data_IF_684853687576
#
_entry.id   IF_684853687576
#
_cell.length_a   1.000
_cell.length_b   1.000
_cell.length_c   1.000
_cell.angle_alpha   90.00
_cell.angle_beta   90.00
_cell.angle_gamma   90.00
#
_symmetry.space_group_name_H-M   'P 1'
#
loop_
_entity.id
_entity.type
_entity.pdbx_description
1 polymer ?
#
# COMPACT_ATOMS: atom_id res chain seq x y z
N UNK A 1 20.73 1.02 -7.57
CA UNK A 1 20.17 1.99 -6.99
C UNK A 1 18.71 2.15 -6.70
N UNK A 2 17.67 1.03 -6.15
CA UNK A 2 17.09 0.96 -5.76
C UNK A 2 17.07 0.43 -3.99
N UNK A 3 16.14 1.33 -3.28
CA UNK A 3 16.08 1.51 -1.92
C UNK A 3 15.16 0.27 -1.49
N UNK A 4 15.29 -0.78 -1.44
CA UNK A 4 14.18 -1.76 -0.91
C UNK A 4 14.25 -1.90 0.91
N UNK A 5 13.41 -1.92 1.51
CA UNK A 5 12.98 -2.03 2.87
C UNK A 5 13.52 -3.43 3.56
N UNK A 6 13.77 -4.16 2.58
CA UNK A 6 13.80 -5.66 3.04
C UNK A 6 14.60 -6.34 1.36
N UNK A 7 15.58 -7.71 1.45
CA UNK A 7 15.85 -8.37 0.39
C UNK A 7 14.72 -8.38 -0.72
N UNK A 8 14.97 -8.18 -1.80
CA UNK A 8 13.83 -8.63 -3.17
C UNK A 8 14.24 -9.61 -3.91
N UNK A 9 13.40 -11.00 -3.96
CA UNK A 9 13.50 -11.63 -5.05
C UNK A 9 14.53 -11.39 -6.15
N UNK A 10 14.89 -12.90 -6.73
CA UNK A 10 15.33 -12.78 -8.26
C UNK A 10 14.90 -11.56 -9.21
N UNK A 11 13.64 -12.34 -9.17
CA UNK A 11 12.27 -11.95 -9.97
C UNK A 11 12.30 -10.02 -9.83
N UNK A 12 12.45 -9.78 -8.73
CA UNK A 12 11.56 -8.37 -8.90
C UNK A 12 13.01 -7.78 -8.96
N UNK A 13 14.29 -8.15 -8.85
CA UNK A 13 15.53 -7.75 -9.39
C UNK A 13 15.66 -7.13 -10.49
N UNK A 14 15.50 -8.62 -11.31
CA UNK A 14 15.37 -8.30 -12.89
C UNK A 14 13.86 -7.30 -13.10
N UNK A 15 12.90 -7.49 -12.91
CA UNK A 15 12.22 -6.37 -13.54
C UNK A 15 12.21 -5.30 -12.89
N UNK A 16 13.15 -4.64 -11.69
CA UNK A 16 13.66 -3.63 -11.46
C UNK A 16 14.84 -3.05 -12.48
N UNK A 17 16.07 -4.07 -12.61
CA UNK A 17 16.92 -3.43 -13.90
C UNK A 17 16.05 -2.97 -15.60
N UNK A 18 15.21 -4.19 -15.53
CA UNK A 18 14.72 -3.73 -16.73
C UNK A 18 14.06 -2.63 -16.82
N UNK A 19 13.15 -2.38 -15.56
CA UNK A 19 12.50 -0.88 -15.39
C UNK A 19 13.61 0.31 -15.49
N UNK A 20 14.47 0.31 -14.95
CA UNK A 20 15.73 1.05 -15.32
C UNK A 20 16.37 1.52 -16.89
N UNK A 21 16.39 0.24 -17.33
CA UNK A 21 16.96 0.51 -19.11
C UNK A 21 15.64 1.17 -19.26
N UNK A 22 14.58 0.77 -19.49
CA UNK A 22 13.52 1.57 -20.10
C UNK A 22 13.48 2.93 -19.84
N UNK A 23 13.80 3.61 -18.16
CA UNK A 23 13.92 4.74 -18.05
C UNK A 23 14.54 5.62 -18.66
N UNK A 24 15.85 4.84 -19.01
CA UNK A 24 17.33 5.97 -19.62
C UNK A 24 16.91 5.82 -20.80
N UNK A 25 16.31 4.91 -21.02
CA UNK A 25 15.56 5.16 -23.05
C UNK A 25 14.17 5.29 -23.08
N UNK A 26 14.00 6.30 -22.28
CA UNK A 26 12.45 7.08 -22.77
C UNK A 26 12.69 7.99 -22.88
N UNK A 27 11.94 9.20 -24.08
CA UNK A 27 11.84 10.39 -24.77
C UNK A 27 11.49 11.41 -23.43
N UNK A 28 10.27 10.47 -22.60
CA UNK A 28 9.47 11.48 -21.42
C UNK A 28 9.32 10.50 -20.28
N UNK A 29 9.68 10.94 -19.11
CA UNK A 29 9.57 9.99 -17.58
C UNK A 29 7.97 11.00 -17.02
N UNK A 30 7.08 9.97 -16.55
CA UNK A 30 6.24 10.44 -15.72
C UNK A 30 6.32 9.86 -14.90
N UNK A 31 6.46 10.92 -13.70
CA UNK A 31 6.98 11.15 -12.04
C UNK A 31 5.18 10.84 -11.56
N UNK A 32 5.20 10.22 -10.53
CA UNK A 32 3.75 10.37 -9.70
C UNK A 32 3.70 11.04 -8.59
N UNK A 33 4.90 11.73 -8.22
CA UNK A 33 5.20 12.72 -7.47
C UNK A 33 6.80 13.58 -7.57
N UNK A 34 6.64 14.27 -6.91
CA UNK A 34 7.89 15.46 -6.46
C UNK A 34 9.08 14.17 -6.09
N UNK A 35 8.55 13.30 -4.83
CA UNK A 35 9.43 12.39 -4.90
C UNK A 35 9.98 11.21 -5.39
N UNK A 36 8.99 10.70 -5.99
CA UNK A 36 9.65 9.90 -7.19
C UNK A 36 10.48 10.52 -8.50
N UNK A 37 10.02 11.68 -9.10
CA UNK A 37 11.22 12.82 -9.88
C UNK A 37 12.48 12.78 -9.36
N UNK A 38 12.52 13.18 -8.15
CA UNK A 38 13.46 13.16 -7.28
C UNK A 38 14.52 11.49 -7.26
N UNK A 39 13.93 10.29 -6.75
CA UNK A 39 14.70 9.74 -7.31
C UNK A 39 14.86 8.63 -8.41
N UNK A 40 13.95 9.54 -9.63
CA UNK A 40 14.43 9.19 -10.83
C UNK A 40 15.97 10.12 -11.23
N UNK A 41 15.94 11.00 -10.84
CA UNK A 41 17.53 11.74 -11.22
C UNK A 41 18.80 11.51 -9.78
N UNK A 42 18.42 11.16 -8.62
CA UNK A 42 19.28 10.37 -7.73
C UNK A 42 19.44 9.43 -8.10
N UNK A 43 19.03 8.20 -8.30
CA UNK A 43 19.31 6.88 -8.34
C UNK A 43 19.17 6.11 -9.61
N UNK A 44 18.37 6.68 -10.75
CA UNK A 44 18.38 6.25 -12.17
C UNK A 44 19.24 6.98 -13.15
N UNK A 45 20.19 8.31 -12.92
CA UNK A 45 20.56 9.39 -13.51
C UNK A 45 19.67 9.98 -15.08
N UNK A 46 18.32 10.27 -14.73
CA UNK A 46 17.61 10.85 -15.70
C UNK A 46 17.68 12.08 -15.21
N UNK A 47 17.48 12.81 -16.52
CA UNK A 47 17.60 14.19 -17.16
C UNK A 47 16.46 14.75 -16.46
N UNK A 48 16.47 15.55 -15.67
CA UNK A 48 15.15 16.67 -15.12
C UNK A 48 14.37 17.02 -16.52
N UNK A 49 15.21 17.67 -16.96
CA UNK A 49 14.48 18.06 -18.24
C UNK A 49 13.32 16.97 -19.04
N UNK A 50 13.76 16.06 -18.51
CA UNK A 50 13.06 14.39 -19.20
C UNK A 50 12.00 14.52 -18.40
N UNK A 51 11.61 14.96 -16.96
CA UNK A 51 11.08 14.49 -16.19
C UNK A 51 9.45 15.15 -16.13
N UNK A 52 8.31 14.53 -16.24
CA UNK A 52 7.42 15.27 -15.80
C UNK A 52 6.54 14.95 -14.74
N UNK A 53 6.17 15.77 -13.82
CA UNK A 53 5.49 14.99 -12.64
C UNK A 53 4.14 15.55 -13.14
N UNK A 54 3.30 14.31 -12.86
CA UNK A 54 1.27 14.21 -13.10
C UNK A 54 1.39 13.34 -11.98
N UNK A 55 0.61 13.92 -10.97
CA UNK A 55 0.12 13.47 -9.97
C UNK A 55 -1.65 12.44 -10.15
N UNK A 56 -1.80 11.41 -9.70
CA UNK A 56 -3.00 10.65 -10.04
C UNK A 56 -3.96 11.15 -9.62
N UNK A 57 -5.11 10.99 -9.82
CA UNK A 57 -6.25 11.46 -9.21
C UNK A 57 -6.28 10.34 -8.42
N UNK A 58 -8.12 10.79 -7.79
CA UNK A 58 -8.40 10.02 -7.07
C UNK A 58 -10.02 8.93 -8.39
N UNK A 59 -10.41 8.04 -8.43
CA UNK A 59 -11.10 7.29 -9.54
C UNK A 59 -12.75 7.84 -8.59
N UNK A 60 -13.80 8.50 -9.67
CA UNK A 60 -14.80 9.14 -9.37
C UNK A 60 -15.75 8.12 -8.58
N UNK A 61 -15.73 6.81 -8.74
CA UNK A 61 -16.74 6.57 -7.33
C UNK A 61 -16.33 6.87 -6.04
N UNK A 62 -14.81 7.15 -5.86
CA UNK A 62 -14.38 7.40 -4.44
C UNK A 62 -14.40 9.04 -3.83
N UNK A 63 -15.06 9.45 -3.57
CA UNK A 63 -15.91 10.70 -2.90
C UNK A 63 -15.76 10.58 -1.03
N UNK A 64 -15.71 11.80 -0.91
CA UNK A 64 -15.91 12.08 0.97
C UNK A 64 -17.37 11.57 1.17
N UNK A 65 -17.67 11.14 2.13
CA UNK A 65 -18.49 10.80 3.12
C UNK A 65 -19.62 11.79 3.32
N UNK A 66 -20.64 12.00 3.34
CA UNK A 66 -21.29 12.91 4.15
C UNK A 66 -21.26 13.41 5.00
N UNK A 67 -21.32 12.38 5.83
CA UNK A 67 -20.87 12.68 7.56
C UNK A 67 -19.65 11.78 8.06
N UNK A 68 -18.55 11.94 8.99
CA UNK A 68 -17.57 11.31 9.40
C UNK A 68 -18.13 10.19 9.85
N UNK A 69 -17.41 9.28 9.57
CA UNK A 69 -17.96 7.61 10.15
C UNK A 69 -16.72 7.24 11.51
N UNK A 70 -18.02 7.12 12.79
CA UNK A 70 -17.09 7.08 14.09
C UNK A 70 -17.26 5.89 14.13
N UNK A 71 -15.86 5.50 14.49
CA UNK A 71 -15.38 4.29 15.65
C UNK A 71 -15.65 2.86 14.53
N UNK A 72 -16.25 2.88 13.93
CA UNK A 72 -16.89 1.15 13.11
C UNK A 72 -15.87 0.37 13.01
N UNK A 73 -14.99 1.26 12.53
CA UNK A 73 -13.19 0.19 12.55
C UNK A 73 -12.26 0.77 11.58
N UNK A 74 -11.15 0.52 12.05
CA UNK A 74 -9.62 1.09 11.25
C UNK A 74 -9.75 -0.16 9.94
N UNK A 75 -9.91 0.79 9.30
CA UNK A 75 -9.36 -0.05 7.73
C UNK A 75 -7.73 0.20 7.03
N UNK A 76 -7.25 -1.47 6.43
CA UNK A 76 -6.17 -0.96 5.94
C UNK A 76 -6.24 -1.72 4.43
N UNK A 77 -5.83 -1.17 3.14
CA UNK A 77 -6.30 -0.77 2.24
C UNK A 77 -4.49 -1.21 1.40
N UNK A 78 -4.35 -2.85 1.23
CA UNK A 78 -3.19 -3.50 0.67
C UNK A 78 -3.31 -5.14 0.77
N UNK A 79 -1.56 -5.23 0.08
CA UNK A 79 -1.40 -6.86 0.74
C UNK A 79 -0.08 -6.86 1.93
N UNK A 80 0.80 -8.38 1.56
CA UNK A 80 1.34 -8.24 2.23
C UNK A 80 2.85 -7.56 1.94
N UNK A 81 2.52 -7.16 0.62
CA UNK A 81 4.39 -6.37 0.39
C UNK A 81 4.80 -5.11 1.55
N UNK A 82 6.11 -5.45 1.55
CA UNK A 82 6.86 -4.92 2.70
C UNK A 82 6.67 -3.58 2.92
N UNK A 83 6.58 -2.77 1.41
CA UNK A 83 6.91 -1.56 1.81
C UNK A 83 4.94 -1.12 2.19
N UNK A 84 3.80 -1.86 2.17
CA UNK A 84 2.47 -1.33 2.81
C UNK A 84 2.48 -1.67 4.38
N UNK A 85 3.61 -2.05 5.16
CA UNK A 85 3.97 -2.51 6.29
C UNK A 85 2.71 -2.45 7.12
N UNK A 86 1.76 -3.51 6.85
CA UNK A 86 0.73 -4.57 7.41
C UNK A 86 1.02 -5.33 8.89
N UNK A 87 2.65 -5.33 8.96
CA UNK A 87 3.43 -6.32 10.23
C UNK A 87 3.28 -4.73 11.44
N UNK A 88 3.44 -3.81 10.55
CA UNK A 88 3.20 -2.49 11.90
C UNK A 88 1.91 -2.04 12.69
N UNK A 89 1.24 -2.21 11.50
CA UNK A 89 -0.16 -2.41 11.58
C UNK A 89 -0.72 -3.47 12.92
N UNK A 90 -0.67 -4.74 12.59
CA UNK A 90 -0.90 -5.88 13.32
C UNK A 90 -0.01 -5.93 15.17
N UNK A 91 1.15 -5.40 14.75
CA UNK A 91 1.79 -4.91 15.81
C UNK A 91 1.46 -4.16 16.71
N UNK A 92 0.64 -2.91 16.69
CA UNK A 92 -0.56 -1.98 16.83
C UNK A 92 -1.31 -2.72 17.53
N UNK A 93 -1.84 -3.33 16.95
CA UNK A 93 -3.09 -3.97 17.72
C UNK A 93 -2.79 -5.12 18.62
N UNK A 94 -1.15 -5.38 18.93
CA UNK A 94 -0.97 -6.16 19.64
C UNK A 94 -0.44 -5.26 21.19
N UNK A 95 -0.29 -4.33 21.71
CA UNK A 95 0.46 -3.55 22.23
C UNK A 95 -1.43 -3.63 23.63
N UNK A 96 -0.70 -3.24 24.79
CA UNK A 96 -1.75 -3.15 25.45
C UNK A 96 -2.58 -1.62 25.82
N UNK A 97 -4.00 -2.13 25.17
CA UNK A 97 -5.22 -0.98 25.22
C UNK A 97 -5.32 -0.62 23.93
N UNK A 98 -4.75 -2.00 23.37
CA UNK A 98 -5.84 -2.13 21.94
C UNK A 98 -6.46 -2.43 21.40
N UNK A 99 -7.45 -3.27 22.74
CA UNK A 99 -8.83 -3.79 23.35
C UNK A 99 -9.77 -2.14 22.67
N UNK A 100 -9.38 -1.07 23.26
CA UNK A 100 -10.07 -0.14 22.49
C UNK A 100 -9.98 0.29 21.21
N UNK A 101 -9.54 -0.08 20.67
CA UNK A 101 -9.29 0.44 19.00
C UNK A 101 -10.61 -0.13 18.60
N UNK A 102 -11.23 -0.03 17.52
CA UNK A 102 -11.87 -0.61 16.49
C UNK A 102 -11.46 -1.39 16.13
N UNK A 103 -12.32 -2.65 15.40
CA UNK A 103 -11.80 -3.90 15.05
C UNK A 103 -10.92 -3.57 13.74
N UNK A 104 -10.24 -4.04 12.87
CA UNK A 104 -9.51 -3.88 11.95
C UNK A 104 -10.19 -4.99 10.43
N UNK A 105 -10.19 -3.98 9.63
CA UNK A 105 -10.35 -4.50 8.35
C UNK A 105 -9.44 -5.09 7.30
N UNK A 106 -8.93 -5.55 6.66
CA UNK A 106 -7.94 -5.59 5.19
C UNK A 106 -8.18 -5.76 4.39
N UNK A 107 -8.63 -4.77 3.43
CA UNK A 107 -8.82 -4.88 2.50
C UNK A 107 -8.15 -5.29 1.14
N UNK A 108 -7.91 -6.15 0.53
CA UNK A 108 -6.57 -6.70 -0.42
C UNK A 108 -6.25 -8.34 -0.73
N UNK A 109 -5.37 -8.35 -1.42
CA UNK A 109 -4.96 -9.80 -1.57
C UNK A 109 -4.87 -10.61 -0.27
N UNK A 110 -4.77 -10.38 0.52
CA UNK A 110 -4.48 -11.02 2.07
C UNK A 110 -5.41 -11.97 2.26
N UNK A 111 -4.68 -13.40 3.01
CA UNK A 111 -5.21 -14.90 3.24
C UNK A 111 -4.94 -14.81 4.72
N UNK A 112 -5.66 -15.60 5.60
CA UNK A 112 -5.57 -15.69 7.17
C UNK A 112 -4.89 -16.86 7.21
N UNK A 113 -3.96 -17.72 6.40
CA UNK A 113 -2.66 -18.40 6.38
C UNK A 113 -1.57 -17.47 6.11
N UNK A 114 -1.64 -16.44 5.71
CA UNK A 114 -0.59 -15.44 5.20
C UNK A 114 -0.49 -14.84 6.39
N UNK A 115 -1.16 -14.20 7.33
CA UNK A 115 -1.13 -13.36 8.55
C UNK A 115 0.00 -14.24 9.66
N UNK A 116 0.58 -13.35 10.04
CA UNK A 116 1.80 -13.74 11.46
C UNK A 116 0.38 -14.40 12.41
N UNK A 117 1.33 -14.87 13.22
CA UNK A 117 0.37 -15.47 14.60
C UNK A 117 -0.35 -14.14 15.35
N UNK A 118 -0.38 -13.24 15.78
CA UNK A 118 -0.95 -12.29 15.91
C UNK A 118 -1.91 -11.70 15.56
N UNK A 119 -1.81 -11.59 13.92
CA UNK A 119 -3.09 -11.48 12.98
C UNK A 119 -4.02 -12.79 12.59
N UNK A 120 -3.20 -13.61 12.98
CA UNK A 120 -4.86 -15.29 13.25
C UNK A 120 -5.33 -14.68 14.39
N UNK A 121 -5.11 -14.49 15.61
CA UNK A 121 -5.43 -14.49 17.02
C UNK A 121 -6.63 -13.63 17.12
N UNK A 122 -6.10 -12.31 15.92
CA UNK A 122 -7.12 -10.78 16.21
C UNK A 122 -8.12 -11.69 15.39
N UNK A 123 -8.08 -12.57 14.22
CA UNK A 123 -9.48 -12.84 13.40
C UNK A 123 -10.04 -14.03 14.15
N UNK A 124 -9.43 -14.66 14.90
CA UNK A 124 -10.14 -15.90 15.66
C UNK A 124 -10.92 -14.76 16.58
N UNK A 125 -10.20 -14.04 17.40
CA UNK A 125 -11.50 -13.19 18.71
C UNK A 125 -12.28 -12.16 18.10
N UNK A 126 -12.21 -12.15 16.29
CA UNK A 126 -12.92 -11.55 15.50
C UNK A 126 -12.76 -9.54 15.41
N UNK A 127 -11.46 -9.44 16.09
CA UNK A 127 -10.84 -8.11 16.10
C UNK A 127 -10.07 -7.59 14.71
N UNK A 128 -10.02 -8.76 13.60
CA UNK A 128 -9.72 -8.99 12.64
C UNK A 128 -11.03 -9.35 11.68
N UNK A 129 -10.85 -8.55 9.94
CA UNK A 129 -11.71 -9.59 9.01
C UNK A 129 -11.03 -8.96 7.95
N UNK A 130 -10.97 -9.99 7.16
CA UNK A 130 -10.37 -9.88 5.61
C UNK A 130 -11.06 -9.83 4.43
N UNK A 131 -11.33 -8.68 3.84
CA UNK A 131 -12.22 -8.24 2.62
C UNK A 131 -11.01 -8.48 1.34
N UNK A 132 -11.28 -10.17 1.02
CA UNK A 132 -10.33 -10.51 0.48
C UNK A 132 -10.82 -10.00 -1.72
N UNK A 133 -9.81 -9.10 -2.37
CA UNK A 133 -10.11 -8.71 -3.61
C UNK A 133 -11.34 -7.99 -3.47
N UNK A 134 -11.82 -6.97 -2.63
CA UNK A 134 -12.55 -5.84 -2.75
C UNK A 134 -12.65 -5.25 -3.99
N UNK A 135 -14.20 -5.06 -5.00
CA UNK A 135 -14.22 -4.18 -5.79
C UNK A 135 -14.15 -2.73 -5.43
N UNK A 136 -14.30 -1.92 -6.24
CA UNK A 136 -14.56 -0.43 -6.05
C UNK A 136 -15.70 0.03 -5.20
N UNK A 137 -17.25 -0.87 -5.31
CA UNK A 137 -17.73 0.06 -4.72
C UNK A 137 -17.90 -0.56 -2.98
N UNK A 138 -17.00 -2.00 -3.54
CA UNK A 138 -17.02 -2.61 -1.81
C UNK A 138 -15.78 -1.51 -0.90
N UNK A 139 -15.13 -1.41 -1.30
CA UNK A 139 -13.90 -0.38 -1.16
C UNK A 139 -14.28 0.95 -0.74
N UNK A 140 -15.52 1.49 -1.63
CA UNK A 140 -15.81 3.31 -1.11
C UNK A 140 -16.79 2.37 0.00
N UNK A 141 -17.39 1.73 0.00
CA UNK A 141 -18.72 0.97 1.36
C UNK A 141 -17.58 0.96 2.16
N UNK A 142 -16.22 0.60 2.42
CA UNK A 142 -15.64 0.75 3.55
C UNK A 142 -14.84 2.10 3.86
N UNK A 143 -14.63 3.04 3.19
CA UNK A 143 -14.20 3.98 3.33
C UNK A 143 -15.13 5.36 3.82
N UNK A 144 -16.57 4.84 3.79
CA UNK A 144 -17.62 5.19 4.13
C UNK A 144 -18.39 4.46 5.53
#
# INVERSE_FOLDING_TARGET
PFRFPSPVGRWKRWRVRAGLRSLRRATLVHAVSQHAASEAVEYAGIDPSRIRVVHWGVGPPFQPAAAPVEGEHVLYVGGLDPHKNLAVVLAAYSLPGAEALPPLVIAGPVSAAALPVGGRDLLARKRLRIEAHPDDARLVELYQ
#
